data_IF_756291974060
#
_entry.id   IF_756291974060
#
_cell.length_a   1.000
_cell.length_b   1.000
_cell.length_c   1.000
_cell.angle_alpha   90.00
_cell.angle_beta   90.00
_cell.angle_gamma   90.00
#
_symmetry.space_group_name_H-M   'P 1'
#
loop_
_entity.id
_entity.type
_entity.pdbx_description
1 polymer ?
#
# COMPACT_ATOMS: atom_id res chain seq x y z
N UNK A 1 -5.39 -22.79 -6.71
CA UNK A 1 -5.06 -21.91 -6.47
C UNK A 1 -3.36 -21.31 -5.59
N UNK A 2 -2.60 -21.06 -6.00
CA UNK A 2 -1.58 -20.91 -5.75
C UNK A 2 -1.75 -19.66 -4.84
N UNK A 3 -1.94 -18.68 -3.24
CA UNK A 3 -1.02 -17.94 -3.22
C UNK A 3 -0.14 -17.29 -2.18
N UNK A 4 0.43 -15.81 -2.11
CA UNK A 4 1.54 -15.84 -1.69
C UNK A 4 1.18 -15.90 -0.35
N UNK A 5 2.50 -16.50 0.53
CA UNK A 5 1.93 -16.54 2.01
C UNK A 5 2.21 -15.98 2.91
N UNK A 6 0.80 -14.73 3.20
CA UNK A 6 1.35 -13.84 4.19
C UNK A 6 1.79 -14.41 5.76
N UNK A 7 1.20 -13.49 6.05
CA UNK A 7 0.83 -13.69 7.84
C UNK A 7 -0.74 -13.97 7.78
N UNK A 8 -0.93 -14.85 8.82
CA UNK A 8 -2.44 -14.77 8.57
C UNK A 8 -3.18 -13.41 9.52
N UNK A 9 -4.53 -13.10 8.72
CA UNK A 9 -5.01 -12.31 9.84
C UNK A 9 -5.15 -12.43 10.82
N UNK A 10 -5.94 -11.44 12.22
CA UNK A 10 -6.00 -11.21 13.16
C UNK A 10 -7.02 -11.88 13.95
N UNK A 11 -7.87 -12.65 14.30
CA UNK A 11 -8.69 -12.75 15.12
C UNK A 11 -9.25 -11.85 16.41
N UNK A 12 -10.34 -11.21 15.50
CA UNK A 12 -11.09 -10.23 16.57
C UNK A 12 -12.74 -9.89 17.05
N UNK A 13 -13.49 -9.39 17.79
CA UNK A 13 -14.67 -10.27 18.19
C UNK A 13 -15.92 -10.01 17.24
N UNK A 14 -16.94 -10.50 16.78
CA UNK A 14 -17.94 -10.71 15.64
C UNK A 14 -18.38 -9.00 15.12
N UNK A 15 -18.63 -8.76 16.56
CA UNK A 15 -19.17 -7.14 16.38
C UNK A 15 -18.25 -6.35 15.79
N UNK A 16 -16.89 -6.20 16.39
CA UNK A 16 -15.84 -5.33 16.18
C UNK A 16 -16.08 -5.24 14.46
N UNK A 17 -15.81 -6.75 13.89
CA UNK A 17 -15.59 -7.36 12.74
C UNK A 17 -17.12 -6.61 11.86
N UNK A 18 -18.47 -7.01 11.77
CA UNK A 18 -19.26 -6.90 11.37
C UNK A 18 -19.44 -4.94 11.44
N UNK A 19 -19.33 -4.31 12.56
CA UNK A 19 -19.27 -3.09 12.50
C UNK A 19 -18.21 -2.33 11.01
N UNK A 20 -17.00 -2.92 11.47
CA UNK A 20 -15.68 -2.99 10.25
C UNK A 20 -16.31 -2.78 8.86
N UNK A 21 -16.86 -4.10 8.83
CA UNK A 21 -17.33 -4.77 7.44
C UNK A 21 -18.72 -3.67 6.77
N UNK A 22 -19.73 -3.36 7.54
CA UNK A 22 -20.26 -2.18 7.36
C UNK A 22 -20.08 -0.99 6.82
N UNK A 23 -18.96 -0.29 7.65
CA UNK A 23 -18.06 0.83 7.44
C UNK A 23 -17.62 1.08 6.10
N UNK A 24 -16.67 -0.33 5.97
CA UNK A 24 -16.24 -0.58 4.77
C UNK A 24 -17.21 -0.16 3.54
N UNK A 25 -18.19 -0.97 3.63
CA UNK A 25 -19.49 -1.03 2.90
C UNK A 25 -20.01 0.83 2.34
N UNK A 26 -20.29 1.02 3.60
CA UNK A 26 -20.51 1.89 3.40
C UNK A 26 -19.55 2.98 2.94
N UNK A 27 -18.64 3.13 3.43
CA UNK A 27 -17.41 4.31 2.53
C UNK A 27 -17.33 3.94 0.92
N UNK A 28 -17.26 2.55 -0.16
CA UNK A 28 -17.29 2.23 -0.80
C UNK A 28 -18.83 2.45 -1.76
N UNK A 29 -19.64 2.77 -1.37
CA UNK A 29 -21.03 2.92 -1.41
C UNK A 29 -21.24 4.71 -1.89
N UNK A 30 -19.85 5.60 -0.43
CA UNK A 30 -20.45 6.99 -0.59
C UNK A 30 -19.15 7.25 -1.63
N UNK A 31 -18.28 6.19 -1.82
CA UNK A 31 -17.13 6.57 -2.74
C UNK A 31 -17.36 6.56 -4.26
N UNK A 32 -18.22 5.65 -4.01
CA UNK A 32 -18.70 4.94 -6.18
C UNK A 32 -18.91 6.17 -6.73
N UNK A 33 -18.23 6.70 -7.97
CA UNK A 33 -18.91 7.46 -8.78
C UNK A 33 -19.19 7.19 -10.56
N UNK A 34 -19.35 7.89 -11.47
CA UNK A 34 -19.44 7.21 -12.39
C UNK A 34 -18.65 8.44 -13.57
N UNK A 35 -17.66 7.61 -14.17
CA UNK A 35 -16.94 8.30 -15.57
C UNK A 35 -17.83 8.44 -16.38
N UNK A 36 -17.55 9.73 -17.43
CA UNK A 36 -17.58 9.82 -18.72
C UNK A 36 -18.29 8.65 -19.74
N UNK A 37 -17.86 7.88 -19.40
CA UNK A 37 -18.19 7.46 -20.48
C UNK A 37 -18.86 6.00 -19.36
N UNK A 38 -19.48 6.10 -18.38
CA UNK A 38 -20.60 5.37 -17.88
C UNK A 38 -19.71 4.34 -16.56
N UNK A 39 -18.45 4.24 -16.92
CA UNK A 39 -17.65 3.40 -15.97
C UNK A 39 -17.78 3.79 -14.34
N UNK A 40 -18.03 2.58 -13.79
CA UNK A 40 -18.22 2.80 -12.06
C UNK A 40 -16.80 3.42 -11.44
N UNK A 41 -16.02 4.03 -10.77
CA UNK A 41 -15.21 4.35 -10.15
C UNK A 41 -15.09 4.50 -8.84
N UNK A 42 -14.37 4.05 -7.90
CA UNK A 42 -14.57 4.10 -6.88
C UNK A 42 -13.19 5.59 -6.40
N UNK A 43 -13.58 6.77 -5.83
CA UNK A 43 -12.72 7.63 -5.30
C UNK A 43 -12.11 6.99 -3.64
N UNK A 44 -10.77 7.75 -3.35
CA UNK A 44 -10.21 7.53 -1.98
C UNK A 44 -11.11 7.85 -1.04
N UNK A 45 -11.35 8.33 -1.31
CA UNK A 45 -12.55 9.13 -0.25
C UNK A 45 -13.89 9.41 -0.33
N UNK A 46 -15.48 9.60 0.66
CA UNK A 46 -16.35 9.82 0.50
C UNK A 46 -16.78 11.27 0.42
N UNK A 47 -15.84 12.12 0.97
CA UNK A 47 -16.25 13.54 1.14
C UNK A 47 -15.24 14.48 -0.18
N UNK A 48 -15.00 13.74 -1.61
CA UNK A 48 -14.83 14.33 -2.48
C UNK A 48 -13.50 15.15 -2.86
N UNK A 49 -12.60 14.63 -2.00
CA UNK A 49 -10.98 15.48 -1.39
C UNK A 49 -10.42 14.95 -2.62
N UNK A 50 -10.53 14.07 -3.26
CA UNK A 50 -9.60 13.26 -4.41
C UNK A 50 -10.70 12.36 -5.42
N UNK A 51 -11.09 13.39 -6.33
CA UNK A 51 -11.81 13.35 -7.58
C UNK A 51 -11.68 12.52 -8.45
N UNK A 52 -10.91 11.41 -8.34
CA UNK A 52 -10.51 10.82 -9.48
C UNK A 52 -10.23 9.34 -9.33
N UNK A 53 -10.11 8.03 -9.73
CA UNK A 53 -9.83 7.00 -9.87
C UNK A 53 -8.21 6.78 -9.55
N UNK A 54 -7.39 6.64 -8.05
CA UNK A 54 -6.13 6.29 -8.02
C UNK A 54 -5.71 4.88 -7.87
N UNK A 55 -4.91 4.40 -8.60
CA UNK A 55 -4.15 3.45 -9.03
C UNK A 55 -4.16 2.46 -7.44
N UNK A 56 -3.53 2.91 -6.67
CA UNK A 56 -3.27 2.25 -5.21
C UNK A 56 -4.41 2.48 -4.31
N UNK A 57 -4.83 3.21 -4.20
CA UNK A 57 -6.19 3.37 -3.48
C UNK A 57 -7.30 2.41 -3.71
N UNK A 58 -7.64 2.20 -5.06
CA UNK A 58 -8.40 1.43 -5.94
C UNK A 58 -7.91 -0.28 -5.69
N UNK A 59 -6.58 -0.30 -6.11
CA UNK A 59 -5.70 -1.26 -5.34
C UNK A 59 -6.06 -2.08 -3.81
N UNK A 60 -5.84 -1.15 -3.13
CA UNK A 60 -6.15 -1.51 -1.64
C UNK A 60 -7.88 -1.82 -1.29
N UNK A 61 -8.52 -1.20 -1.86
CA UNK A 61 -9.88 -1.64 -2.24
C UNK A 61 -10.22 -2.21 -2.44
N UNK A 62 -10.15 -3.03 -3.24
CA UNK A 62 -9.95 -4.38 -4.12
C UNK A 62 -9.31 -5.42 -3.29
N UNK A 63 -8.06 -5.11 -3.12
CA UNK A 63 -7.50 -6.60 -2.18
C UNK A 63 -7.82 -6.73 -1.15
N UNK A 64 -8.62 -5.87 -0.22
CA UNK A 64 -8.79 -5.88 1.13
C UNK A 64 -10.21 -6.21 1.78
N UNK A 65 -11.08 -5.76 0.73
CA UNK A 65 -12.46 -5.19 0.25
C UNK A 65 -13.36 -5.45 -0.57
N UNK A 66 -12.36 -6.37 -1.62
CA UNK A 66 -13.20 -6.64 -3.22
C UNK A 66 -14.48 -7.81 -3.37
N UNK A 67 -14.18 -8.32 -2.33
CA UNK A 67 -15.43 -9.31 -1.37
C UNK A 67 -17.33 -7.95 -1.72
N UNK A 68 -16.81 -7.07 -1.35
CA UNK A 68 -18.01 -5.98 -1.44
C UNK A 68 -18.34 -5.21 -2.61
N UNK A 69 -17.47 -5.30 -3.48
CA UNK A 69 -17.52 -5.09 -4.58
C UNK A 69 -17.57 -5.74 -5.81
N UNK A 70 -18.86 -5.46 -6.80
CA UNK A 70 -19.17 -6.30 -7.87
C UNK A 70 -18.04 -6.48 -8.55
N UNK A 71 -17.85 -7.69 -9.06
CA UNK A 71 -16.26 -7.93 -9.70
C UNK A 71 -16.13 -7.10 -11.07
N UNK A 72 -17.63 -6.66 -11.99
CA UNK A 72 -17.55 -6.61 -13.29
C UNK A 72 -17.27 -4.87 -13.04
N UNK A 73 -17.71 -4.25 -12.07
CA UNK A 73 -16.66 -3.08 -11.65
C UNK A 73 -14.98 -3.16 -11.64
N UNK A 74 -15.00 -3.83 -10.97
CA UNK A 74 -13.35 -3.95 -10.60
C UNK A 74 -12.56 -4.09 -11.48
N UNK A 75 -12.59 -5.21 -12.76
CA UNK A 75 -12.70 -5.53 -14.00
C UNK A 75 -12.40 -3.90 -14.91
N UNK A 76 -13.85 -3.62 -14.90
CA UNK A 76 -13.91 -1.77 -15.40
C UNK A 76 -13.07 -0.79 -14.99
N UNK A 77 -13.01 -0.76 -13.75
CA UNK A 77 -12.05 0.07 -13.23
C UNK A 77 -10.48 -0.07 -13.32
N UNK A 78 -9.85 -1.47 -13.57
CA UNK A 78 -8.84 -2.01 -13.68
C UNK A 78 -8.27 -1.43 -15.65
N UNK A 79 -9.44 -1.83 -16.44
CA UNK A 79 -9.23 -1.24 -17.45
C UNK A 79 -9.46 0.04 -17.95
N UNK A 80 -9.58 0.60 -16.75
CA UNK A 80 -10.03 2.94 -17.05
C UNK A 80 -8.78 2.76 -16.29
N UNK A 81 -7.93 2.45 -15.76
CA UNK A 81 -6.62 2.56 -15.18
C UNK A 81 -5.43 2.45 -16.14
N UNK A 82 -5.55 0.96 -16.62
CA UNK A 82 -4.79 0.26 -18.23
C UNK A 82 -5.28 1.24 -19.09
N UNK A 83 -6.20 1.45 -19.57
CA UNK A 83 -5.98 2.60 -21.12
C UNK A 83 -5.50 3.96 -20.58
N UNK A 84 -5.37 4.36 -19.65
CA UNK A 84 -4.71 5.24 -19.81
C UNK A 84 -2.66 5.11 -19.47
N UNK A 85 -2.06 3.71 -19.52
CA UNK A 85 -0.73 2.95 -19.68
C UNK A 85 -0.21 4.08 -20.68
N UNK A 86 0.65 4.77 -20.59
CA UNK A 86 2.06 5.06 -21.58
C UNK A 86 2.65 3.62 -22.60
N UNK A 87 2.51 4.13 -23.71
CA UNK A 87 3.64 3.33 -24.26
C UNK A 87 4.98 2.97 -23.72
N UNK A 88 6.04 3.26 -23.11
CA UNK A 88 6.66 2.84 -22.17
C UNK A 88 6.16 2.48 -20.71
N UNK A 89 4.97 1.45 -20.83
CA UNK A 89 4.72 1.12 -19.52
C UNK A 89 4.34 1.87 -18.20
N UNK A 90 4.92 2.94 -18.36
CA UNK A 90 4.15 4.00 -17.02
C UNK A 90 2.91 3.68 -16.95
N UNK A 91 2.10 3.69 -15.58
CA UNK A 91 1.14 3.58 -15.23
C UNK A 91 0.96 4.80 -14.80
N UNK A 92 -0.25 5.39 -14.53
CA UNK A 92 -1.47 6.75 -14.24
C UNK A 92 -0.97 6.50 -12.67
N UNK A 93 -0.72 7.72 -11.97
CA UNK A 93 -0.98 7.67 -10.53
C UNK A 93 -2.41 7.72 -10.44
N UNK A 94 -3.57 8.55 -11.06
CA UNK A 94 -4.56 8.52 -11.30
C UNK A 94 -5.46 8.61 -12.15
N UNK A 95 -6.14 8.17 -12.86
CA UNK A 95 -6.93 8.33 -14.07
C UNK A 95 -8.57 9.18 -13.50
N UNK A 96 -8.56 10.63 -13.93
CA UNK A 96 -9.72 11.35 -13.77
C UNK A 96 -11.37 10.61 -14.37
N UNK A 97 -12.41 11.44 -13.57
CA UNK A 97 -13.52 10.72 -14.66
C UNK A 97 -13.96 11.47 -16.25
N UNK A 98 -13.18 11.96 -16.62
CA UNK A 98 -13.14 12.26 -18.24
C UNK A 98 -12.26 11.77 -18.97
N UNK A 99 -11.74 10.39 -17.84
CA UNK A 99 -10.65 10.08 -19.02
C UNK A 99 -9.31 9.74 -19.03
N UNK A 100 -8.81 11.21 -18.46
CA UNK A 100 -7.80 11.61 -18.75
C UNK A 100 -6.90 11.39 -17.81
N UNK A 101 -5.65 10.58 -17.91
CA UNK A 101 -4.31 10.18 -16.92
C UNK A 101 -3.66 11.46 -16.65
N UNK A 102 -3.43 11.12 -15.34
CA UNK A 102 -1.96 11.82 -14.64
C UNK A 102 -1.39 11.07 -13.93
N UNK A 103 -0.18 11.30 -13.85
CA UNK A 103 0.76 10.62 -13.79
C UNK A 103 1.99 10.62 -12.53
N UNK A 104 1.87 12.17 -12.67
CA UNK A 104 2.82 12.39 -11.21
C UNK A 104 1.81 12.55 -10.30
N UNK A 105 2.60 12.46 -8.99
CA UNK A 105 1.60 12.65 -7.47
C UNK A 105 1.42 14.42 -7.20
N UNK A 106 0.46 14.93 -6.36
CA UNK A 106 0.25 15.92 -6.10
C UNK A 106 -0.72 16.79 -7.22
N UNK A 107 -1.34 18.25 -7.51
CA UNK A 107 -1.38 19.06 -7.70
C UNK A 107 -1.14 18.76 -9.31
N UNK A 108 -1.89 19.06 -10.58
CA UNK A 108 -1.61 18.91 -11.77
C UNK A 108 -0.41 20.06 -12.39
N UNK A 109 -0.60 21.06 -11.83
CA UNK A 109 0.13 22.69 -11.93
C UNK A 109 1.06 22.47 -11.68
N UNK A 110 1.58 21.30 -11.02
CA UNK A 110 2.73 21.66 -9.20
C UNK A 110 2.45 20.39 -9.10
N UNK A 111 3.17 19.14 -10.00
CA UNK A 111 4.00 18.13 -9.88
C UNK A 111 4.90 17.89 -8.41
N UNK A 112 4.09 16.91 -7.60
CA UNK A 112 5.95 16.47 -7.09
C UNK A 112 6.74 15.66 -7.28
N UNK A 113 8.30 16.20 -7.47
CA UNK A 113 9.32 15.50 -7.98
C UNK A 113 9.16 15.45 -9.58
N UNK A 114 10.58 14.45 -10.00
CA UNK A 114 11.37 14.69 -11.24
C UNK A 114 10.52 14.00 -12.13
N UNK A 115 9.51 12.59 -11.73
CA UNK A 115 8.95 11.33 -12.02
C UNK A 115 7.71 11.15 -11.42
N UNK A 116 6.88 10.07 -12.35
CA UNK A 116 6.00 9.29 -11.67
C UNK A 116 6.10 8.61 -10.35
N UNK A 117 5.48 8.09 -9.51
CA UNK A 117 5.86 7.59 -8.27
C UNK A 117 6.13 6.09 -8.59
N UNK A 118 6.81 5.47 -7.65
CA UNK A 118 7.42 4.18 -8.14
C UNK A 118 6.65 2.66 -8.38
N UNK A 119 5.41 2.88 -7.33
CA UNK A 119 4.46 2.05 -7.09
C UNK A 119 3.54 1.41 -7.27
N UNK A 120 3.07 2.78 -8.91
CA UNK A 120 1.79 2.45 -9.23
C UNK A 120 1.97 1.07 -10.27
N UNK A 121 2.83 0.55 -10.71
CA UNK A 121 2.80 -1.03 -10.97
C UNK A 121 2.70 -2.00 -10.64
N UNK A 122 3.10 -1.69 -9.83
CA UNK A 122 3.37 -2.93 -8.50
C UNK A 122 1.56 -3.02 -7.89
N UNK A 123 0.77 -1.59 -7.98
CA UNK A 123 -0.03 -1.65 -7.63
C UNK A 123 -1.46 -2.15 -8.42
N UNK A 124 -1.05 -1.78 -9.54
CA UNK A 124 -1.91 -2.76 -10.98
C UNK A 124 -1.44 -4.14 -11.07
N UNK A 125 -0.38 -4.78 -10.59
CA UNK A 125 -0.78 -6.20 -10.95
C UNK A 125 -1.18 -6.56 -9.74
N UNK A 126 -0.70 -5.98 -8.49
CA UNK A 126 -1.99 -6.46 -7.19
C UNK A 126 -3.10 -6.36 -6.86
N UNK A 127 -3.66 -5.40 -8.04
CA UNK A 127 -5.31 -5.21 -8.38
C UNK A 127 -5.88 -6.52 -9.32
N UNK A 128 -5.07 -6.30 -10.85
CA UNK A 128 -5.76 -7.91 -11.15
C UNK A 128 -5.61 -9.15 -9.94
N UNK A 129 -4.11 -9.08 -9.69
CA UNK A 129 -4.14 -10.94 -8.80
C UNK A 129 -5.16 -10.95 -8.02
N UNK A 130 -5.76 -9.75 -7.02
CA UNK A 130 -7.13 -9.94 -6.55
C UNK A 130 -8.01 -9.63 -7.22
N UNK A 131 -8.54 -9.35 -8.35
CA UNK A 131 -9.22 -9.84 -9.30
C UNK A 131 -9.75 -11.14 -9.26
N UNK A 132 -8.58 -11.83 -9.95
CA UNK A 132 -8.43 -13.00 -9.90
C UNK A 132 -8.56 -14.08 -9.01
N UNK A 133 -8.01 -13.71 -7.54
CA UNK A 133 -7.82 -14.61 -6.50
C UNK A 133 -10.13 -14.05 -5.82
N UNK A 134 -10.62 -13.12 -6.01
CA UNK A 134 -12.28 -13.20 -6.46
C UNK A 134 -12.99 -13.79 -7.07
N UNK A 135 -12.55 -14.04 -8.88
CA UNK A 135 -13.25 -14.36 -9.51
C UNK A 135 -12.73 -15.58 -9.93
N UNK A 136 -11.24 -15.70 -10.25
CA UNK A 136 -10.62 -17.09 -10.81
C UNK A 136 -10.77 -16.87 -12.84
N UNK A 137 -11.28 -15.56 -13.20
CA UNK A 137 -11.11 -15.28 -14.62
C UNK A 137 -9.97 -15.55 -15.05
N UNK A 138 -9.59 -16.67 -15.64
CA UNK A 138 -7.91 -16.62 -16.14
C UNK A 138 -8.11 -16.13 -17.37
N UNK A 139 -8.81 -15.91 -17.96
CA UNK A 139 -9.02 -15.16 -19.59
C UNK A 139 -8.81 -13.77 -19.25
N UNK A 140 -9.76 -13.04 -18.74
CA UNK A 140 -9.20 -11.69 -17.93
C UNK A 140 -8.14 -11.16 -17.58
N UNK A 141 -7.45 -12.04 -16.65
CA UNK A 141 -6.18 -12.12 -16.42
C UNK A 141 -4.97 -11.97 -17.09
N UNK A 142 -5.04 -13.42 -18.32
CA UNK A 142 -4.13 -13.41 -19.55
C UNK A 142 -4.40 -12.31 -20.39
N UNK A 143 -5.51 -12.07 -20.64
CA UNK A 143 -6.03 -10.33 -21.88
C UNK A 143 -4.55 -9.08 -21.24
N UNK A 144 -4.81 -9.15 -19.46
CA UNK A 144 -4.11 -7.70 -19.51
C UNK A 144 -2.84 -7.83 -18.87
N UNK A 145 -1.96 -9.48 -18.89
CA UNK A 145 -0.88 -9.69 -18.12
C UNK A 145 0.11 -9.19 -19.13
N UNK A 146 0.06 -9.06 -20.57
CA UNK A 146 1.22 -7.96 -21.22
C UNK A 146 1.21 -6.78 -20.66
N UNK A 147 0.15 -6.07 -20.39
CA UNK A 147 0.04 -4.68 -20.06
C UNK A 147 0.89 -4.83 -19.12
N UNK A 148 0.95 -5.45 -17.78
CA UNK A 148 1.15 -5.63 -16.42
C UNK A 148 2.67 -5.88 -16.48
N UNK A 149 3.09 -6.90 -17.43
CA UNK A 149 4.54 -6.86 -18.02
C UNK A 149 5.18 -5.49 -18.21
N UNK A 150 4.79 -4.87 -18.75
CA UNK A 150 5.11 -3.64 -19.52
C UNK A 150 5.13 -2.66 -18.49
N UNK A 151 4.08 -2.63 -17.12
CA UNK A 151 4.13 -1.65 -16.17
C UNK A 151 5.70 -2.04 -15.14
N UNK A 152 5.55 -3.28 -15.04
CA UNK A 152 6.83 -3.52 -13.92
C UNK A 152 8.36 -3.27 -14.58
N UNK A 153 8.61 -3.40 -16.49
CA UNK A 153 9.38 -3.29 -16.82
C UNK A 153 10.01 -1.86 -16.80
N UNK A 154 8.76 -0.69 -16.59
CA UNK A 154 8.90 0.78 -16.38
C UNK A 154 9.55 0.98 -14.80
N UNK A 155 9.72 0.11 -13.98
CA UNK A 155 10.19 0.17 -12.63
C UNK A 155 11.80 0.70 -12.78
N UNK A 156 12.17 1.87 -12.17
CA UNK A 156 13.45 1.88 -12.12
C UNK A 156 14.22 1.08 -11.34
N UNK A 157 14.90 0.21 -11.62
CA UNK A 157 15.52 -0.64 -10.66
C UNK A 157 17.24 -0.71 -10.83
N UNK A 158 17.63 -0.59 -9.78
CA UNK A 158 19.06 -0.83 -9.67
C UNK A 158 19.71 -2.41 -10.20
N UNK A 159 21.26 -2.25 -10.00
CA UNK A 159 21.26 -3.86 -10.73
C UNK A 159 20.95 -4.94 -9.52
N UNK A 160 20.67 -4.31 -8.61
CA UNK A 160 20.82 -5.46 -7.23
C UNK A 160 18.78 -5.98 -7.39
N UNK A 161 18.13 -5.55 -8.74
CA UNK A 161 17.05 -5.68 -8.70
C UNK A 161 15.32 -5.00 -7.60
N UNK A 162 16.58 -3.63 -6.64
CA UNK A 162 15.62 -3.17 -6.01
C UNK A 162 15.39 -1.55 -6.57
N UNK A 163 13.59 -0.87 -6.06
CA UNK A 163 13.51 0.47 -6.77
C UNK A 163 14.65 1.25 -6.28
N UNK A 164 15.13 2.15 -7.46
CA UNK A 164 16.04 2.82 -6.86
C UNK A 164 15.40 4.61 -7.54
N UNK A 165 15.41 5.64 -7.12
CA UNK A 165 15.27 6.65 -7.01
C UNK A 165 16.81 7.66 -6.93
N UNK A 166 16.72 8.62 -8.07
CA UNK A 166 17.62 9.13 -8.03
C UNK A 166 17.53 10.33 -7.11
N UNK A 167 18.91 10.69 -6.01
CA UNK A 167 19.25 11.90 -5.69
C UNK A 167 19.06 13.03 -6.19
N UNK A 168 19.26 13.27 -7.79
CA UNK A 168 19.29 14.30 -8.20
C UNK A 168 18.37 14.50 -9.17
N UNK A 169 17.52 13.36 -9.23
CA UNK A 169 15.62 13.67 -9.59
C UNK A 169 14.77 13.43 -8.57
N UNK A 170 14.86 13.65 -7.51
CA UNK A 170 13.76 12.94 -6.30
C UNK A 170 12.26 12.70 -6.82
N UNK A 171 11.50 12.11 -6.79
CA UNK A 171 10.64 11.66 -6.41
C UNK A 171 9.65 10.97 -6.42
N UNK A 172 8.35 11.02 -6.05
CA UNK A 172 7.47 9.48 -4.93
C UNK A 172 7.60 8.33 -4.62
N UNK A 173 8.08 7.99 -4.29
CA UNK A 173 8.05 6.16 -3.86
C UNK A 173 7.02 5.39 -3.38
N UNK A 174 6.84 5.10 -2.34
CA UNK A 174 4.98 4.62 -2.04
C UNK A 174 4.32 6.27 -1.63
N UNK A 175 2.99 5.76 -2.27
CA UNK A 175 1.65 7.04 -1.86
C UNK A 175 1.55 7.40 -1.07
N UNK A 176 1.86 6.97 0.34
CA UNK A 176 1.46 7.32 1.79
C UNK A 176 3.07 8.33 2.17
N UNK A 177 3.97 8.33 1.44
CA UNK A 177 5.28 9.14 1.57
C UNK A 177 5.25 10.00 0.24
N UNK A 178 4.62 10.42 -0.52
CA UNK A 178 4.24 11.68 -1.56
C UNK A 178 5.60 12.25 -1.39
N UNK A 179 5.27 13.18 -0.54
CA UNK A 179 5.80 14.66 0.13
C UNK A 179 7.00 14.40 0.24
N UNK A 180 7.59 13.09 0.50
CA UNK A 180 8.93 12.62 0.87
C UNK A 180 9.82 12.50 -0.24
N UNK A 181 11.36 13.02 0.37
CA UNK A 181 12.18 12.49 -0.54
C UNK A 181 13.56 11.62 -0.44
N UNK A 182 12.07 10.46 -0.72
CA UNK A 182 13.39 8.98 -0.53
C UNK A 182 14.09 8.88 -1.69
N UNK A 183 15.55 8.80 -1.56
CA UNK A 183 16.77 8.55 -2.99
C UNK A 183 17.71 7.49 -2.30
N UNK A 184 18.37 7.23 -3.53
CA UNK A 184 18.87 6.06 -3.80
C UNK A 184 18.14 4.69 -3.80
N UNK A 185 18.31 3.52 -3.17
CA UNK A 185 17.72 1.96 -3.16
C UNK A 185 16.54 2.71 -2.13
N UNK A 186 15.06 2.46 -2.28
CA UNK A 186 14.24 2.92 -1.87
C UNK A 186 13.23 1.04 -1.33
N UNK A 187 13.12 0.92 -0.05
CA UNK A 187 12.41 -0.08 0.56
C UNK A 187 11.56 -0.16 0.81
N UNK A 188 10.26 0.24 0.29
CA UNK A 188 9.12 0.14 0.58
C UNK A 188 8.26 -0.07 -1.07
N UNK A 189 8.75 0.60 -2.11
CA UNK A 189 8.87 0.83 -3.33
C UNK A 189 9.58 -1.32 -3.82
N UNK A 190 10.52 -1.61 -3.13
CA UNK A 190 11.12 -2.90 -2.99
C UNK A 190 10.61 -4.14 -3.00
N UNK A 191 9.60 -3.23 -1.81
CA UNK A 191 9.05 -4.52 -0.92
C UNK A 191 7.75 -5.30 -1.71
N UNK A 192 6.68 -3.92 -2.46
CA UNK A 192 5.98 -3.54 -3.54
C UNK A 192 6.61 -4.71 -4.58
N UNK A 193 7.97 -4.06 -5.29
CA UNK A 193 8.10 -5.18 -6.86
C UNK A 193 7.98 -6.25 -6.39
N UNK A 194 8.94 -6.72 -5.17
CA UNK A 194 9.06 -8.27 -5.26
C UNK A 194 7.68 -8.94 -4.41
N UNK A 195 6.90 -8.09 -4.33
CA UNK A 195 5.44 -8.45 -3.89
C UNK A 195 4.27 -8.85 -5.43
N UNK A 196 4.77 -7.96 -6.51
CA UNK A 196 4.08 -7.97 -7.56
C UNK A 196 4.62 -9.01 -8.28
N UNK A 197 6.08 -8.83 -8.28
CA UNK A 197 6.77 -10.53 -9.02
C UNK A 197 6.49 -11.70 -8.61
N UNK A 198 6.14 -11.78 -7.35
CA UNK A 198 5.77 -13.08 -6.95
C UNK A 198 4.54 -13.54 -7.07
N UNK A 199 3.57 -12.13 -6.68
CA UNK A 199 1.97 -12.89 -7.13
C UNK A 199 2.15 -13.11 -8.92
N UNK A 200 2.07 -12.18 -9.65
CA UNK A 200 2.44 -12.49 -10.91
C UNK A 200 3.27 -13.95 -11.31
N UNK A 201 4.23 -14.54 -11.22
CA UNK A 201 4.62 -15.31 -10.92
C UNK A 201 4.22 -16.97 -10.96
N UNK A 202 3.09 -16.54 -9.46
CA UNK A 202 2.77 -17.92 -9.37
C UNK A 202 1.19 -18.00 -10.22
N UNK A 203 0.90 -17.08 -10.19
CA UNK A 203 -0.81 -16.95 -11.80
C UNK A 203 -0.10 -17.45 -13.17
N UNK A 204 1.17 -17.30 -13.41
CA UNK A 204 1.80 -17.38 -14.72
C UNK A 204 1.34 -18.96 -14.39
N UNK A 205 2.69 -18.98 -13.14
CA UNK A 205 2.42 -20.96 -13.13
C UNK A 205 0.97 -21.58 -12.90
N UNK A 206 0.29 -20.92 -12.37
CA UNK A 206 -0.60 -21.28 -12.43
C UNK A 206 -1.66 -21.70 -13.44
N UNK A 207 -1.40 -20.57 -14.41
CA UNK A 207 -1.82 -20.37 -15.85
C UNK A 207 -1.01 -21.21 -17.00
N UNK A 208 -0.18 -22.11 -16.44
CA UNK A 208 0.72 -22.42 -17.54
C UNK A 208 1.52 -21.67 -18.22
N UNK A 209 1.69 -20.46 -17.87
CA UNK A 209 2.86 -19.62 -18.62
C UNK A 209 4.27 -19.96 -18.02
N UNK A 210 4.85 -20.84 -18.31
CA UNK A 210 6.24 -21.20 -17.28
C UNK A 210 7.31 -20.43 -17.61
N UNK A 211 7.67 -19.97 -18.56
CA UNK A 211 8.60 -19.09 -19.24
C UNK A 211 8.18 -17.29 -18.19
N UNK A 212 7.55 -16.89 -18.55
CA UNK A 212 7.14 -15.85 -17.74
C UNK A 212 6.98 -15.94 -16.55
N UNK A 213 6.47 -17.28 -16.00
CA UNK A 213 6.39 -17.74 -14.76
C UNK A 213 7.64 -17.93 -13.96
N UNK A 214 8.76 -18.19 -14.68
CA UNK A 214 10.09 -18.33 -14.49
C UNK A 214 11.04 -17.23 -14.36
N UNK A 215 10.46 -16.07 -15.03
CA UNK A 215 10.79 -14.52 -15.47
C UNK A 215 10.77 -13.76 -13.80
N UNK A 216 9.52 -13.85 -13.85
CA UNK A 216 9.29 -12.87 -12.50
C UNK A 216 10.23 -13.70 -11.04
N UNK A 217 9.67 -15.03 -11.19
CA UNK A 217 10.38 -15.81 -10.13
C UNK A 217 11.46 -15.25 -9.80
N UNK A 218 12.75 -15.06 -11.21
CA UNK A 218 14.05 -14.65 -11.04
C UNK A 218 14.44 -12.86 -10.71
N UNK A 219 13.22 -12.31 -11.11
CA UNK A 219 13.38 -10.83 -10.62
C UNK A 219 13.16 -10.83 -9.06
N UNK A 220 12.34 -11.62 -8.61
CA UNK A 220 11.53 -11.98 -7.15
C UNK A 220 12.75 -12.48 -6.48
N UNK A 221 13.61 -13.29 -6.71
CA UNK A 221 14.77 -13.58 -6.09
C UNK A 221 15.76 -13.01 -6.39
N UNK A 222 16.58 -12.21 -7.45
CA UNK A 222 17.21 -11.35 -7.26
C UNK A 222 16.54 -9.64 -6.20
N UNK A 223 16.00 -9.74 -6.21
CA UNK A 223 15.24 -8.09 -5.16
C UNK A 223 14.98 -8.97 -3.34
N UNK A 224 14.78 -10.11 -3.36
CA UNK A 224 14.60 -11.18 -2.16
C UNK A 224 16.23 -10.76 -1.01
N UNK A 225 17.10 -11.52 -2.21
CA UNK A 225 18.79 -11.42 -1.81
C UNK A 225 19.45 -10.54 -1.48
N UNK A 226 18.79 -9.17 -1.71
CA UNK A 226 19.31 -7.99 -1.43
C UNK A 226 18.47 -6.46 -0.50
N UNK A 227 17.20 -6.93 -0.42
CA UNK A 227 16.46 -6.76 1.17
C UNK A 227 16.72 -6.66 2.14
N UNK A 228 17.36 -7.60 2.73
CA UNK A 228 18.37 -7.94 4.38
C UNK A 228 19.01 -6.62 4.19
N UNK A 229 19.62 -5.77 2.94
CA UNK A 229 20.38 -4.22 3.29
C UNK A 229 19.90 -3.06 3.81
N UNK A 230 18.29 -3.12 3.62
CA UNK A 230 18.03 -2.12 4.42
C UNK A 230 17.88 -2.51 5.91
N UNK A 231 18.21 -3.51 7.03
CA UNK A 231 18.08 -3.64 7.97
C UNK A 231 18.66 -2.91 9.32
N UNK A 232 18.34 -2.14 10.14
CA UNK A 232 19.16 -1.99 11.06
C UNK A 232 19.65 -3.36 12.01
N UNK A 233 21.10 -3.84 12.11
CA UNK A 233 20.86 -5.07 12.49
C UNK A 233 20.74 -4.61 14.74
N UNK A 234 20.55 -3.59 15.21
CA UNK A 234 20.36 -2.82 16.63
C UNK A 234 18.99 -3.00 17.32
N UNK A 235 18.11 -2.39 15.85
CA UNK A 235 16.65 -2.10 16.34
C UNK A 235 15.55 -3.63 15.70
N UNK A 236 15.95 -4.02 14.32
CA UNK A 236 16.14 -5.15 13.37
C UNK A 236 14.76 -4.29 12.79
N UNK A 237 14.22 -2.92 12.83
CA UNK A 237 13.72 -1.96 11.78
C UNK A 237 14.15 -2.14 10.29
N UNK A 238 13.86 -1.57 9.54
CA UNK A 238 14.52 -1.53 8.04
C UNK A 238 14.81 -0.04 7.74
N UNK A 239 15.53 0.26 7.49
CA UNK A 239 15.92 1.66 6.80
C UNK A 239 14.98 1.92 5.47
N UNK A 240 14.21 3.14 5.50
CA UNK A 240 13.23 3.85 4.51
C UNK A 240 14.34 3.79 2.94
N UNK A 241 15.55 4.38 3.23
CA UNK A 241 15.85 4.48 1.75
C UNK A 241 17.83 4.45 2.25
N UNK A 242 18.23 4.33 1.22
CA UNK A 242 19.73 4.20 1.54
C UNK A 242 20.75 5.74 1.17
N UNK A 243 20.08 6.73 0.92
CA UNK A 243 20.81 7.84 0.74
C UNK A 243 19.75 9.16 1.37
N UNK A 244 18.99 10.00 0.84
CA UNK A 244 18.18 10.44 1.81
C UNK A 244 16.65 10.06 2.21
N UNK A 245 16.55 10.33 3.00
CA UNK A 245 15.79 9.90 4.11
C UNK A 245 15.72 8.57 4.90
N UNK A 246 17.11 8.13 5.02
CA UNK A 246 17.80 6.70 6.07
C UNK A 246 17.22 6.87 7.03
N UNK A 247 15.97 7.14 7.82
CA UNK A 247 15.66 6.83 8.87
C UNK A 247 14.81 5.71 8.63
N UNK A 248 14.66 4.76 9.63
CA UNK A 248 13.35 3.69 9.91
C UNK A 248 12.40 3.78 9.21
N UNK A 249 11.56 3.21 8.71
CA UNK A 249 10.26 2.88 7.89
C UNK A 249 9.39 1.81 8.97
N UNK A 250 8.93 2.18 9.91
CA UNK A 250 7.75 1.73 10.48
C UNK A 250 6.74 1.02 9.43
N UNK A 251 6.38 2.00 8.52
CA UNK A 251 5.61 0.84 7.90
C UNK A 251 6.52 -0.48 7.04
N UNK A 252 7.20 -0.13 6.45
CA UNK A 252 7.99 -1.03 6.03
C UNK A 252 8.31 -2.42 6.70
N UNK A 253 8.81 -1.82 7.80
CA UNK A 253 9.33 -3.13 8.55
C UNK A 253 8.12 -3.94 9.01
N UNK A 254 6.93 -3.16 9.20
CA UNK A 254 5.73 -4.31 9.63
C UNK A 254 5.04 -4.92 8.40
N UNK A 255 4.87 -3.95 6.87
CA UNK A 255 4.81 -5.06 5.64
C UNK A 255 5.53 -6.15 5.67
N UNK A 256 6.85 -5.66 5.55
CA UNK A 256 8.31 -6.78 4.96
C UNK A 256 7.64 -7.89 6.18
N UNK A 257 7.25 -7.73 7.33
CA UNK A 257 6.93 -8.93 8.37
C UNK A 257 5.29 -9.72 7.64
N UNK A 258 4.51 -8.47 7.54
CA UNK A 258 3.20 -9.54 6.90
C UNK A 258 3.45 -10.44 5.48
N UNK A 259 4.73 -9.68 5.09
CA UNK A 259 4.88 -10.39 3.35
C UNK A 259 5.86 -11.63 3.91
N UNK A 260 6.13 -11.93 4.96
CA UNK A 260 7.68 -12.96 5.22
C UNK A 260 8.68 -12.90 4.51
N UNK A 261 9.26 -11.64 4.33
CA UNK A 261 10.46 -11.04 3.67
C UNK A 261 11.61 -11.07 5.07
N UNK A 262 10.68 -10.48 5.72
CA UNK A 262 12.12 -10.74 7.19
C UNK A 262 11.81 -11.92 7.86
N UNK A 263 13.18 -12.28 8.31
CA UNK A 263 13.63 -13.81 8.36
C UNK A 263 12.33 -13.77 10.35
N UNK A 264 12.15 -15.03 10.33
CA UNK A 264 11.83 -15.09 12.01
C UNK A 264 12.34 -14.25 12.89
N UNK A 265 12.99 -14.32 13.01
CA UNK A 265 14.17 -13.41 14.04
C UNK A 265 14.18 -12.17 14.03
N UNK A 266 14.14 -11.34 12.90
CA UNK A 266 13.71 -10.12 12.61
C UNK A 266 12.19 -9.79 12.87
N UNK A 267 10.83 -10.35 12.27
CA UNK A 267 10.06 -10.24 12.72
C UNK A 267 9.06 -10.38 14.19
N UNK A 268 10.57 -11.10 14.84
CA UNK A 268 10.28 -11.47 16.54
C UNK A 268 10.92 -9.63 17.18
N UNK A 269 11.62 -9.72 16.13
CA UNK A 269 12.64 -7.84 17.03
C UNK A 269 11.70 -6.23 16.30
N UNK A 270 10.73 -6.78 15.20
CA UNK A 270 10.05 -6.12 15.10
C UNK A 270 9.11 -6.02 15.66
N UNK A 271 8.19 -7.00 16.58
CA UNK A 271 7.21 -6.88 17.02
C UNK A 271 7.26 -6.74 18.21
N UNK A 272 8.79 -7.01 18.99
CA UNK A 272 9.58 -6.54 20.14
C UNK A 272 9.21 -5.32 20.58
N UNK A 273 10.08 -4.39 19.57
CA UNK A 273 9.87 -2.94 19.21
C UNK A 273 8.67 -1.93 19.23
N UNK A 274 7.92 -2.38 18.23
CA UNK A 274 6.66 -2.25 18.45
C UNK A 274 5.74 -2.24 19.84
N UNK A 275 6.33 -3.26 21.01
CA UNK A 275 5.47 -3.42 21.67
C UNK A 275 5.99 -2.52 22.87
N UNK A 276 7.32 -2.53 22.60
CA UNK A 276 8.34 -1.42 24.03
C UNK A 276 8.23 -0.10 23.58
N UNK A 277 7.89 0.71 22.94
CA UNK A 277 8.08 1.75 22.17
C UNK A 277 6.69 2.12 21.63
N UNK A 278 5.69 1.55 22.22
CA UNK A 278 4.34 1.90 21.88
C UNK A 278 3.49 3.17 21.62
N UNK A 279 4.07 3.77 22.81
CA UNK A 279 3.46 5.43 22.94
C UNK A 279 4.38 6.11 21.93
N UNK A 280 5.34 5.70 21.38
CA UNK A 280 6.37 6.59 20.26
C UNK A 280 5.65 6.07 19.09
N UNK A 281 4.99 5.28 19.01
CA UNK A 281 4.36 4.41 17.55
C UNK A 281 2.78 4.91 16.89
N UNK A 282 2.24 4.59 18.53
CA UNK A 282 0.47 4.53 18.22
C UNK A 282 0.12 5.99 18.98
N UNK A 283 -0.78 6.42 18.47
CA UNK A 283 -1.74 6.66 19.19
C UNK A 283 -3.71 6.73 18.12
N UNK A 284 -4.08 6.45 19.45
CA UNK A 284 -6.03 6.08 19.36
C UNK A 284 -5.92 5.27 18.35
N UNK A 285 -4.78 3.97 18.70
CA UNK A 285 -5.07 2.99 17.51
C UNK A 285 -4.51 3.15 16.34
N UNK A 286 -3.56 4.19 15.71
CA UNK A 286 -3.41 4.86 14.36
C UNK A 286 -1.76 4.66 14.65
N UNK A 287 -0.96 4.34 13.20
CA UNK A 287 0.87 4.44 13.34
C UNK A 287 1.15 5.43 12.91
N UNK A 288 2.32 6.15 13.42
CA UNK A 288 3.13 7.09 12.94
C UNK A 288 4.14 6.13 11.20
N UNK A 289 4.72 6.78 10.61
CA UNK A 289 5.86 6.58 9.56
C UNK A 289 6.90 6.10 10.21
N UNK A 290 7.21 7.16 11.04
CA UNK A 290 8.67 6.92 12.36
C UNK A 290 7.90 7.48 13.64
N UNK A 291 8.96 6.96 14.43
CA UNK A 291 8.51 7.02 16.02
C UNK A 291 8.70 8.45 16.39
N UNK A 292 7.59 8.93 17.12
CA UNK A 292 7.62 10.40 17.56
C UNK A 292 8.96 10.83 18.02
N UNK A 293 9.02 12.35 17.65
CA UNK A 293 10.02 13.24 18.12
C UNK A 293 11.42 12.91 16.32
N UNK A 294 10.96 11.86 16.03
CA UNK A 294 11.60 11.74 14.68
C UNK A 294 11.45 12.40 13.29
N UNK A 295 11.92 13.12 12.47
CA UNK A 295 10.94 13.58 10.83
C UNK A 295 11.91 13.33 9.66
N UNK A 296 11.08 13.27 8.67
CA UNK A 296 12.03 13.47 7.25
C UNK A 296 13.12 13.96 7.45
N UNK A 297 14.01 13.68 6.34
CA UNK A 297 15.41 14.86 6.30
C UNK A 297 14.56 15.11 4.83
N UNK A 298 14.64 14.87 3.80
CA UNK A 298 14.37 15.72 2.87
C UNK A 298 12.96 15.49 2.36
N UNK A 299 12.01 16.56 1.26
CA UNK A 299 11.07 16.71 0.95
C UNK A 299 11.09 17.38 -0.06
N UNK A 300 9.60 16.77 -0.90
CA UNK A 300 9.37 17.05 -2.26
C UNK A 300 8.11 18.23 -2.37
N UNK A 301 7.21 18.02 -0.95
CA UNK A 301 6.82 20.21 -0.94
C UNK A 301 6.73 19.68 0.66
N UNK A 302 6.34 20.99 1.34
CA UNK A 302 6.21 21.63 2.50
C UNK A 302 5.52 20.42 3.80
N UNK A 303 6.29 20.02 4.65
CA UNK A 303 5.43 18.84 5.17
C UNK A 303 6.02 18.74 6.87
N UNK A 304 5.24 20.02 7.68
CA UNK A 304 6.01 20.58 9.53
C UNK A 304 5.90 19.21 9.90
N UNK A 305 7.13 18.83 10.80
CA UNK A 305 6.46 18.05 11.87
C UNK A 305 5.66 18.01 12.22
N UNK A 306 5.14 16.49 13.05
CA UNK A 306 3.68 15.93 13.37
C UNK A 306 2.71 16.26 12.72
N UNK A 307 2.91 16.01 11.27
CA UNK A 307 1.52 16.69 10.31
C UNK A 307 1.77 15.73 9.54
N UNK A 308 0.78 15.08 8.71
CA UNK A 308 0.67 14.57 7.49
C UNK A 308 1.89 13.09 7.09
N UNK A 309 2.24 13.54 6.37
CA UNK A 309 3.65 12.05 6.20
C UNK A 309 4.56 12.38 6.88
N UNK A 310 4.84 13.70 7.51
CA UNK A 310 5.80 13.50 8.45
C UNK A 310 6.00 14.01 9.76
N UNK A 311 4.61 12.58 10.35
CA UNK A 311 4.82 12.70 11.63
C UNK A 311 3.38 12.12 12.02
N UNK A 312 2.11 12.66 11.28
CA UNK A 312 0.72 11.96 11.47
C UNK A 312 0.49 10.83 11.65
N UNK A 313 -0.90 10.13 12.59
CA UNK A 313 -0.46 8.90 12.72
C UNK A 313 -2.11 8.18 11.87
N UNK A 314 -1.50 6.92 11.03
CA UNK A 314 -2.70 6.60 10.28
C UNK A 314 -3.34 5.19 10.02
N UNK A 315 -4.58 5.08 9.54
CA UNK A 315 -4.64 3.47 9.91
C UNK A 315 -4.63 2.66 8.97
N UNK A 316 -3.92 3.11 7.71
CA UNK A 316 -3.87 2.40 6.77
C UNK A 316 -2.62 0.93 7.02
N UNK A 317 -1.30 1.42 7.95
CA UNK A 317 -0.52 0.02 8.40
C UNK A 317 -1.26 -0.57 9.41
N UNK A 318 -2.16 -0.42 10.36
CA UNK A 318 -2.80 -0.82 11.65
C UNK A 318 -2.80 -2.00 11.64
N UNK A 319 -3.31 -2.72 10.38
CA UNK A 319 -3.62 -3.57 10.06
C UNK A 319 -2.23 -5.02 10.03
N UNK A 320 -1.11 -4.19 9.17
CA UNK A 320 0.17 -5.07 9.26
C UNK A 320 0.86 -5.19 10.61
N UNK A 321 0.59 -3.61 11.22
CA UNK A 321 1.28 -3.82 12.52
C UNK A 321 -0.04 -4.92 14.06
N UNK A 322 -0.77 -4.96 13.76
CA UNK A 322 -1.84 -5.44 14.47
C UNK A 322 -1.11 -7.41 14.24
N UNK A 323 -1.22 -7.59 13.01
CA UNK A 323 -0.82 -9.23 12.40
C UNK A 323 0.38 -9.01 13.28
N UNK A 324 1.62 -8.29 12.60
CA UNK A 324 3.16 -8.26 13.67
C UNK A 324 3.17 -8.56 14.60
N UNK A 325 2.81 -7.28 15.79
CA UNK A 325 2.22 -7.50 17.27
C UNK A 325 1.75 -9.05 17.65
N UNK A 326 0.88 -9.67 17.15
CA UNK A 326 0.09 -10.98 17.36
C UNK A 326 1.31 -11.86 17.06
N UNK A 327 2.73 -12.11 16.92
CA UNK A 327 3.69 -12.50 16.94
C UNK A 327 4.36 -12.88 17.96
N UNK A 328 4.27 -11.53 19.02
CA UNK A 328 4.47 -11.99 20.22
C UNK A 328 3.37 -11.22 21.36
N UNK A 329 2.39 -10.41 21.19
CA UNK A 329 1.71 -10.29 21.99
C UNK A 329 0.15 -10.25 21.32
N UNK A 330 -0.54 -10.94 21.52
CA UNK A 330 -1.86 -10.95 20.86
C UNK A 330 -3.02 -10.41 21.24
N UNK A 331 -2.54 -9.90 22.60
CA UNK A 331 -3.44 -9.51 23.71
C UNK A 331 -3.17 -7.81 22.91
N UNK A 332 -2.06 -7.24 22.98
CA UNK A 332 -1.93 -6.13 22.35
C UNK A 332 -2.18 -5.95 21.35
N UNK A 333 -2.15 -6.46 20.26
CA UNK A 333 -2.41 -7.08 19.13
C UNK A 333 -3.94 -6.47 18.95
N UNK A 334 -4.64 -7.15 19.20
CA UNK A 334 -6.11 -6.92 19.69
C UNK A 334 -6.51 -5.89 19.80
N UNK A 335 -6.34 -5.27 20.69
CA UNK A 335 -6.44 -3.67 21.64
C UNK A 335 -5.47 -2.66 20.58
N UNK A 336 -4.61 -2.72 19.74
CA UNK A 336 -4.95 -1.66 18.83
C UNK A 336 -5.89 -1.76 17.37
N UNK A 337 -6.37 -3.20 17.18
CA UNK A 337 -7.62 -3.22 16.65
C UNK A 337 -8.77 -2.48 17.16
N UNK A 338 -9.14 -2.60 18.30
CA UNK A 338 -10.00 -2.23 18.89
C UNK A 338 -10.25 -0.61 19.31
N UNK A 339 -8.50 -0.10 19.86
CA UNK A 339 -8.54 1.47 19.31
C UNK A 339 -9.15 1.86 18.31
N UNK A 340 -8.45 1.72 17.49
CA UNK A 340 -8.78 2.40 15.97
C UNK A 340 -10.55 2.38 15.93
N UNK A 341 -11.31 0.99 16.20
CA UNK A 341 -12.39 0.90 16.41
C UNK A 341 -13.21 1.54 16.35
N UNK A 342 -12.61 2.00 17.98
CA UNK A 342 -13.18 2.72 19.13
C UNK A 342 -13.06 4.45 18.44
N UNK A 343 -12.12 4.64 17.86
CA UNK A 343 -12.12 5.97 17.60
C UNK A 343 -13.20 6.58 16.27
N UNK A 344 -13.53 5.42 15.25
CA UNK A 344 -14.26 5.27 14.44
C UNK A 344 -15.76 5.44 14.58
N UNK A 345 -16.15 4.83 15.81
CA UNK A 345 -17.20 5.34 16.24
C UNK A 345 -17.73 6.55 17.03
N UNK A 346 -16.83 6.99 17.16
CA UNK A 346 -17.04 8.33 17.81
C UNK A 346 -17.01 9.61 16.22
N UNK A 347 -15.84 8.84 15.43
CA UNK A 347 -16.03 10.06 14.52
C UNK A 347 -15.58 8.96 12.87
N UNK A 348 -15.70 9.94 11.88
CA UNK A 348 -15.90 9.73 10.45
C UNK A 348 -14.24 8.94 10.30
N UNK A 349 -14.30 7.67 10.11
CA UNK A 349 -12.99 7.48 9.28
C UNK A 349 -11.80 8.13 8.01
N UNK A 350 -10.75 7.98 8.67
CA UNK A 350 -9.96 9.51 7.83
C UNK A 350 -8.67 8.79 7.30
N UNK A 351 -8.24 9.83 6.40
CA UNK A 351 -6.98 9.43 5.94
C UNK A 351 -5.39 8.90 7.30
N UNK A 352 -5.79 10.59 7.72
CA UNK A 352 -4.67 10.36 8.92
C UNK A 352 -5.27 11.27 10.02
N UNK A 353 -4.83 11.52 11.67
CA UNK A 353 -5.03 11.98 12.41
C UNK A 353 -3.58 12.26 13.02
N UNK A 354 -3.67 14.15 13.37
CA UNK A 354 -2.42 14.72 14.61
C UNK A 354 -3.09 15.20 15.80
N UNK A 355 -2.72 15.29 17.05
CA UNK A 355 -3.29 15.60 17.96
C UNK A 355 -3.89 17.43 17.84
N UNK A 356 -2.94 17.88 17.28
CA UNK A 356 -3.19 19.27 17.29
C UNK A 356 -3.77 19.94 16.07
N UNK A 357 -4.16 18.76 15.74
CA UNK A 357 -5.11 19.19 13.50
C UNK A 357 -6.36 18.69 13.28
N UNK A 358 -7.27 18.76 13.08
CA UNK A 358 -8.57 17.99 12.44
C UNK A 358 -7.75 16.96 11.68
N UNK A 359 -8.65 15.73 12.16
CA UNK A 359 -8.75 14.56 11.36
C UNK A 359 -8.67 14.80 9.50
N UNK A 360 -7.44 14.29 8.62
CA UNK A 360 -7.26 14.72 7.51
C UNK A 360 -8.01 13.93 6.60
N UNK A 361 -9.01 13.97 5.64
CA UNK A 361 -9.14 13.04 4.32
C UNK A 361 -10.18 12.50 5.09
N UNK A 362 -11.47 12.76 5.36
CA UNK A 362 -12.79 11.69 6.18
C UNK A 362 -13.24 11.19 5.16
N UNK A 363 -13.78 10.40 5.64
CA UNK A 363 -13.96 9.13 4.63
C UNK A 363 -13.15 8.22 4.05
N UNK A 364 -11.94 7.84 4.53
CA UNK A 364 -10.72 7.87 3.67
C UNK A 364 -10.65 6.35 3.46
N UNK A 365 -10.90 5.43 2.42
CA UNK A 365 -11.31 4.11 1.98
C UNK A 365 -10.33 3.41 2.65
N UNK A 366 -9.11 3.65 2.01
CA UNK A 366 -8.26 2.29 2.11
C UNK A 366 -7.87 2.38 3.91
N UNK A 367 -7.89 3.59 4.77
CA UNK A 367 -7.43 3.56 5.90
C UNK A 367 -8.81 2.29 6.70
N UNK A 368 -9.87 2.01 6.40
CA UNK A 368 -10.38 0.57 6.30
C UNK A 368 -10.77 -0.27 5.82
N UNK A 369 -10.41 -0.41 4.40
CA UNK A 369 -10.06 -1.68 3.69
C UNK A 369 -9.07 -2.49 4.31
N UNK A 370 -7.67 -1.97 4.32
CA UNK A 370 -6.80 -2.38 5.03
C UNK A 370 -6.64 -3.01 6.37
N UNK A 371 -7.48 -2.66 7.12
CA UNK A 371 -7.77 -3.10 8.30
C UNK A 371 -9.06 -4.49 8.44
N UNK A 372 -9.85 -4.58 6.99
CA UNK A 372 -10.76 -5.87 7.15
C UNK A 372 -9.65 -6.58 6.53
N UNK A 373 -8.83 -6.39 5.73
CA UNK A 373 -8.40 -7.80 4.95
C UNK A 373 -7.18 -8.39 6.41
N UNK A 374 -7.01 -7.49 7.40
CA UNK A 374 -6.31 -7.90 8.22
C UNK A 374 -6.65 -8.90 9.16
N UNK A 375 -8.14 -9.01 9.55
CA UNK A 375 -8.94 -9.66 10.44
C UNK A 375 -9.42 -10.36 10.19
N UNK A 376 -10.13 -11.30 10.95
CA UNK A 376 -11.09 -12.16 10.94
C UNK A 376 -11.97 -11.68 12.43
N UNK A 377 -13.61 -12.36 11.65
CA UNK A 377 -14.44 -12.26 13.58
C UNK A 377 -14.27 -13.57 13.99
#
# INVERSE_FOLDING_TARGET
>A
MRVLKQLPPLAIGNEDYVFLEDTCRRLLTDGRRLAADGTPLYFPDSAGKYPACWTRDFCYMVEYAGRLLPPEEILAGLDFLLAGQREDGVVPDRVRPDGTPVYCAGPEDRPLGAAPPTDNAQFLVKLLDAYYELTGDAAAFLERAPALRRSLESVPLNPEGLVYVDPNRPHPGYGFTDMIAKTGKELFSSLLYWEACRRLALRMQELEEHEEARDWFEAAELTSLHLPQFRDELTGLFWAASQDCHQHDLWGSVYAVVLRVASKTQSRAIAEYLLENRELIFWRGHMRHLPRGQYWERFLGEVPPDTYQNGAYWAVPVGWAAQTLALVNAAAARALVSEVLAFWREHEVCECISPDSQPAGPGYLASAANLLGAVTP
#
